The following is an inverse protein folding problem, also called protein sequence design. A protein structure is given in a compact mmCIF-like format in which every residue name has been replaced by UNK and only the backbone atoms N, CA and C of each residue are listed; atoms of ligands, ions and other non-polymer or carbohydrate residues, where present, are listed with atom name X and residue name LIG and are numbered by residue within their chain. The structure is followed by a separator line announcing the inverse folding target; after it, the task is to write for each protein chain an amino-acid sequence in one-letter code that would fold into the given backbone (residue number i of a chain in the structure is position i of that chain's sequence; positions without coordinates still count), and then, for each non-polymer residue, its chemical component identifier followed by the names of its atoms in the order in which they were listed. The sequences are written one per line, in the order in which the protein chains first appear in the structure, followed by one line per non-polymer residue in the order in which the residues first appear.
data_IF_754662380681
#
_entry.id   IF_754662380681
#
_cell.length_a   1.000
_cell.length_b   1.000
_cell.length_c   1.000
_cell.angle_alpha   90.00
_cell.angle_beta   90.00
_cell.angle_gamma   90.00
#
_symmetry.space_group_name_H-M   'P 1'
#
loop_
_entity.id
_entity.type
_entity.pdbx_description
1 polymer ?
#
# COMPACT_ATOMS: atom_id res chain seq x y z
N UNK A 1 -14.63 -1.15 10.26
CA UNK A 1 -14.78 -2.28 9.16
C UNK A 1 -14.85 -3.62 10.16
N UNK A 2 -15.43 -4.75 9.40
CA UNK A 2 -15.79 -5.49 10.06
C UNK A 2 -15.23 -7.00 8.79
N UNK A 3 -14.16 -7.68 9.58
CA UNK A 3 -13.68 -9.28 8.88
C UNK A 3 -14.34 -10.19 9.07
N UNK A 4 -14.69 -10.82 8.15
CA UNK A 4 -14.52 -12.33 8.35
C UNK A 4 -13.93 -12.89 6.62
N UNK A 5 -12.71 -13.30 7.59
CA UNK A 5 -11.60 -13.77 6.83
C UNK A 5 -11.14 -15.20 7.13
N UNK A 6 -11.39 -16.30 5.84
CA UNK A 6 -10.82 -17.30 6.49
C UNK A 6 -9.69 -17.79 5.88
N UNK A 7 -8.77 -18.29 6.45
CA UNK A 7 -7.40 -18.64 5.22
C UNK A 7 -7.23 -20.19 5.17
N UNK A 8 -7.24 -20.62 4.28
CA UNK A 8 -6.25 -21.84 4.59
C UNK A 8 -4.64 -21.97 4.04
N UNK A 9 -4.21 -22.95 4.31
CA UNK A 9 -2.77 -23.47 3.90
C UNK A 9 -2.43 -24.50 3.80
N UNK A 10 -2.26 -24.76 1.88
CA UNK A 10 -1.09 -26.35 1.90
C UNK A 10 0.02 -25.96 1.92
N UNK A 11 0.72 -27.06 2.49
CA UNK A 11 2.45 -26.81 2.42
C UNK A 11 2.76 -26.17 3.33
N UNK A 12 2.30 -25.99 4.31
CA UNK A 12 2.78 -25.08 5.77
C UNK A 12 1.77 -25.29 6.47
N UNK A 13 2.32 -25.31 7.89
CA UNK A 13 1.75 -24.72 9.34
C UNK A 13 2.05 -23.28 10.15
N UNK A 14 0.98 -23.42 10.98
CA UNK A 14 0.71 -21.76 11.48
C UNK A 14 1.65 -22.09 12.48
N UNK A 15 2.24 -21.02 12.52
CA UNK A 15 3.97 -21.20 13.79
C UNK A 15 3.01 -19.87 14.73
N UNK A 16 2.63 -18.63 14.43
CA UNK A 16 1.86 -17.55 15.53
C UNK A 16 1.69 -16.95 14.58
N UNK A 17 0.33 -16.11 15.29
CA UNK A 17 -0.17 -14.88 14.48
C UNK A 17 -0.33 -13.98 15.63
N UNK A 18 0.24 -12.78 15.32
CA UNK A 18 0.47 -11.66 16.11
C UNK A 18 -0.22 -10.19 15.27
N UNK A 19 -0.24 -9.24 16.12
CA UNK A 19 -0.31 -8.35 15.50
C UNK A 19 0.74 -6.86 15.71
N UNK A 20 1.70 -6.81 14.23
CA UNK A 20 2.74 -5.82 14.38
C UNK A 20 2.83 -4.40 14.73
N UNK A 21 3.68 -3.66 14.47
CA UNK A 21 3.73 -1.94 15.16
C UNK A 21 2.88 -1.55 14.43
N UNK A 22 2.65 -1.71 13.11
CA UNK A 22 1.85 -0.79 12.24
C UNK A 22 -0.51 -1.84 12.61
N UNK A 23 0.12 -2.12 13.81
CA UNK A 23 -1.59 -3.16 13.26
C UNK A 23 -2.14 -3.82 12.57
N UNK A 24 -0.88 -4.75 11.75
CA UNK A 24 -1.44 -5.61 10.97
C UNK A 24 -1.36 -7.07 11.79
N UNK A 25 -2.20 -7.84 11.22
CA UNK A 25 -2.40 -8.77 11.85
C UNK A 25 -1.31 -9.76 10.67
N UNK A 26 -0.65 -10.64 11.61
CA UNK A 26 0.51 -11.15 10.59
C UNK A 26 0.31 -12.69 11.14
N UNK A 27 0.34 -13.40 10.03
CA UNK A 27 0.42 -15.06 10.43
C UNK A 27 2.14 -15.54 9.56
N UNK A 28 2.51 -15.89 10.85
CA UNK A 28 4.02 -16.63 10.52
C UNK A 28 3.35 -17.97 10.38
N UNK A 29 4.21 -18.53 9.23
CA UNK A 29 3.90 -19.91 8.87
C UNK A 29 5.26 -20.35 8.31
N UNK A 30 5.44 -22.17 8.86
CA UNK A 30 6.65 -22.75 8.65
C UNK A 30 6.18 -24.25 7.45
N UNK A 31 7.19 -23.83 6.73
CA UNK A 31 7.01 -24.41 5.53
C UNK A 31 7.63 -26.15 6.11
N UNK A 32 6.81 -27.10 5.30
CA UNK A 32 6.98 -28.36 5.44
C UNK A 32 8.26 -29.05 5.04
N UNK A 33 9.23 -30.31 5.56
CA UNK A 33 10.22 -30.66 4.89
C UNK A 33 10.35 -31.07 3.66
N UNK A 34 10.63 -30.89 2.54
CA UNK A 34 10.68 -30.90 1.02
C UNK A 34 9.35 -30.41 0.38
N UNK A 35 8.94 -29.41 0.76
CA UNK A 35 7.81 -28.37 0.65
C UNK A 35 8.49 -27.65 -0.52
N UNK A 36 7.85 -27.61 -1.87
CA UNK A 36 8.38 -26.95 -2.85
C UNK A 36 7.39 -25.61 -3.24
N UNK A 37 6.23 -25.76 -2.93
CA UNK A 37 5.24 -24.82 -3.36
C UNK A 37 4.06 -24.76 -1.87
N UNK A 38 3.53 -23.91 -1.50
CA UNK A 38 2.67 -23.65 -0.85
C UNK A 38 1.68 -22.62 -0.94
N UNK A 39 0.62 -23.05 -1.35
CA UNK A 39 -0.85 -21.99 -1.49
C UNK A 39 -1.33 -21.26 -0.36
N UNK A 40 -2.03 -20.29 0.15
CA UNK A 40 -2.19 -19.46 0.78
C UNK A 40 -3.62 -18.94 0.41
N UNK A 41 -4.61 -19.42 0.97
CA UNK A 41 -6.35 -18.79 0.19
C UNK A 41 -6.76 -18.18 1.44
N UNK A 42 -7.01 -17.22 0.76
CA UNK A 42 -7.86 -15.97 1.85
C UNK A 42 -9.28 -15.45 1.20
N UNK A 43 -10.15 -16.06 1.97
CA UNK A 43 -11.64 -15.53 1.36
C UNK A 43 -12.10 -15.23 2.73
N UNK A 44 -12.96 -13.89 2.09
CA UNK A 44 -14.05 -13.38 3.35
C UNK A 44 -14.92 -11.90 2.91
N UNK A 45 -16.12 -11.88 3.65
CA UNK A 45 -16.98 -10.31 3.50
C UNK A 45 -16.28 -9.43 4.30
N UNK A 46 -16.30 -8.20 3.44
CA UNK A 46 -16.08 -6.68 4.14
C UNK A 46 -17.07 -5.64 3.84
N UNK A 47 -17.40 -5.57 5.10
CA UNK A 47 -18.23 -4.07 4.75
C UNK A 47 -17.52 -2.33 5.04
N UNK A 48 -17.93 -2.08 3.75
CA UNK A 48 -16.72 -0.91 3.94
C UNK A 48 -18.08 0.50 3.55
N UNK A 49 -17.92 1.35 4.04
CA UNK A 49 -18.37 2.88 3.62
C UNK A 49 -17.29 3.63 3.54
N UNK A 50 -18.06 4.69 2.41
CA UNK A 50 -17.54 5.96 2.01
C UNK A 50 -17.23 6.91 3.33
N UNK A 51 -16.13 7.33 3.46
CA UNK A 51 -15.74 8.46 4.35
C UNK A 51 -15.13 9.28 3.64
N UNK A 52 -15.17 9.69 2.24
CA UNK A 52 -14.36 10.61 1.60
C UNK A 52 -12.52 11.02 1.60
N UNK A 53 -12.29 9.16 1.63
CA UNK A 53 -10.87 9.27 2.39
C UNK A 53 -10.13 9.46 3.77
N UNK A 54 -11.06 9.66 4.45
CA UNK A 54 -10.82 10.08 5.90
C UNK A 54 -10.71 9.04 6.77
N UNK A 55 -9.66 8.58 7.36
CA UNK A 55 -9.16 7.39 7.99
C UNK A 55 -9.73 8.01 9.60
N UNK A 56 -9.12 8.98 10.02
CA UNK A 56 -9.24 9.34 11.12
C UNK A 56 -8.01 9.53 12.08
N UNK A 57 -8.22 9.77 13.43
CA UNK A 57 -7.16 9.99 14.23
C UNK A 57 -6.37 8.41 13.89
N UNK A 58 -5.15 9.17 14.12
CA UNK A 58 -3.88 8.37 14.48
C UNK A 58 -4.30 7.30 15.99
N UNK A 59 -4.23 5.84 15.58
CA UNK A 59 -4.47 4.89 16.87
C UNK A 59 -3.01 4.00 16.68
N UNK A 60 -2.49 3.68 17.93
CA UNK A 60 -1.26 2.66 17.98
C UNK A 60 -0.36 3.32 18.71
N UNK A 61 0.78 2.72 19.22
CA UNK A 61 1.36 2.83 20.13
C UNK A 61 3.37 3.50 18.97
N UNK A 62 3.61 3.49 17.68
CA UNK A 62 4.49 4.23 16.48
C UNK A 62 3.85 5.60 16.68
N UNK A 63 4.58 6.36 17.29
CA UNK A 63 4.51 8.46 17.40
C UNK A 63 4.02 8.40 15.59
N UNK A 64 4.11 9.96 15.54
CA UNK A 64 3.79 10.29 14.03
C UNK A 64 5.11 10.86 13.14
N UNK A 65 5.84 11.29 14.42
CA UNK A 65 7.48 10.99 13.90
C UNK A 65 8.01 10.13 13.19
N UNK A 66 7.42 8.84 13.65
CA UNK A 66 7.97 7.43 12.87
C UNK A 66 7.50 7.43 11.59
N UNK A 67 6.64 8.19 11.06
CA UNK A 67 6.26 8.05 9.63
C UNK A 67 6.65 9.68 8.76
N UNK A 68 7.74 10.00 9.11
CA UNK A 68 8.38 11.11 8.72
C UNK A 68 9.27 10.41 8.41
N UNK A 69 10.25 9.57 8.93
CA UNK A 69 11.62 8.71 8.72
C UNK A 69 11.43 8.20 7.33
N UNK A 70 12.85 8.21 6.53
CA UNK A 70 12.97 7.94 5.22
C UNK A 70 12.93 5.97 5.26
N UNK A 71 12.78 5.82 4.03
CA UNK A 71 12.89 3.93 4.28
C UNK A 71 13.86 3.92 3.67
N UNK A 72 14.58 2.89 2.64
CA UNK A 72 15.57 2.57 1.53
C UNK A 72 14.59 2.76 0.17
N UNK A 73 13.48 2.22 0.19
CA UNK A 73 12.13 2.59 -1.21
C UNK A 73 12.12 3.93 -1.01
N UNK A 74 11.37 5.14 -0.12
CA UNK A 74 10.93 6.71 0.16
C UNK A 74 12.30 7.39 0.08
N UNK A 75 13.48 6.76 0.14
CA UNK A 75 14.42 8.20 0.49
C UNK A 75 14.92 8.78 -0.84
N UNK A 76 14.51 10.27 -0.47
CA UNK A 76 14.53 11.40 -1.53
C UNK A 76 16.04 11.34 -2.24
N UNK A 77 16.23 11.24 -3.45
CA UNK A 77 17.23 12.16 -4.57
C UNK A 77 16.51 13.11 -5.08
N UNK A 78 17.85 13.17 -6.46
CA UNK A 78 17.21 14.35 -7.00
C UNK A 78 15.97 14.69 -7.37
N UNK A 79 15.28 14.16 -8.10
CA UNK A 79 14.26 13.90 -9.09
C UNK A 79 12.67 14.12 -7.76
N UNK A 80 12.97 12.92 -6.65
CA UNK A 80 11.60 13.61 -5.85
C UNK A 80 11.87 15.45 -5.47
N UNK A 81 13.05 15.74 -4.89
CA UNK A 81 13.35 17.23 -4.51
C UNK A 81 12.52 17.89 -5.62
N UNK A 82 13.43 17.49 -6.76
CA UNK A 82 13.00 18.61 -7.92
C UNK A 82 11.70 18.71 -7.92
N UNK A 83 10.62 17.60 -7.63
CA UNK A 83 9.34 17.92 -7.67
C UNK A 83 8.73 18.23 -6.67
N UNK A 84 9.15 17.99 -5.54
CA UNK A 84 8.81 19.08 -4.32
C UNK A 84 9.17 20.50 -4.21
N UNK A 85 10.28 20.68 -4.93
CA UNK A 85 10.34 22.35 -5.26
C UNK A 85 9.31 23.30 -5.81
N UNK A 86 9.11 22.21 -6.84
CA UNK A 86 8.22 23.01 -7.99
C UNK A 86 6.82 22.77 -7.53
N UNK A 87 6.05 22.11 -6.08
CA UNK A 87 5.00 22.21 -6.08
C UNK A 87 4.58 23.59 -5.00
N UNK A 88 3.62 23.97 -5.54
CA UNK A 88 2.79 24.99 -4.84
C UNK A 88 2.53 24.49 -3.50
N UNK A 89 2.84 25.07 -2.45
CA UNK A 89 2.48 25.15 -1.10
C UNK A 89 1.59 25.98 -0.75
N UNK A 90 0.03 25.03 0.00
CA UNK A 90 -0.83 26.54 0.19
C UNK A 90 -0.83 25.82 1.55
N UNK A 91 -1.63 26.95 2.35
CA UNK A 91 -2.26 26.48 3.67
C UNK A 91 -3.10 25.65 4.21
N UNK A 92 -4.16 24.80 2.77
CA UNK A 92 -4.60 23.66 2.81
C UNK A 92 -3.94 22.35 2.59
N UNK A 93 -3.34 21.69 3.53
CA UNK A 93 -2.52 20.62 3.36
C UNK A 93 -3.27 19.49 2.42
N UNK A 94 -4.65 19.46 2.54
CA UNK A 94 -5.51 18.62 1.31
C UNK A 94 -5.35 18.87 0.12
N UNK A 95 -5.36 20.38 -0.16
CA UNK A 95 -5.30 20.83 -1.84
C UNK A 95 -3.73 20.24 -2.13
N UNK A 96 -2.81 20.92 -1.29
CA UNK A 96 -1.39 20.45 -1.69
C UNK A 96 -1.18 19.09 -2.17
N UNK A 97 -1.82 18.33 -0.90
CA UNK A 97 -1.51 16.60 -1.59
C UNK A 97 -2.16 16.04 -2.42
N UNK A 98 -3.55 16.60 -2.91
CA UNK A 98 -3.45 16.32 -4.49
C UNK A 98 -2.78 16.82 -5.65
N UNK A 99 -2.45 17.98 -5.20
CA UNK A 99 -1.34 18.28 -6.26
C UNK A 99 -0.24 18.07 -6.21
N UNK A 100 0.52 17.38 -5.44
CA UNK A 100 1.43 16.01 -5.12
C UNK A 100 1.25 14.82 -6.14
N UNK A 101 -0.17 14.57 -5.50
CA UNK A 101 -0.67 13.29 -6.72
C UNK A 101 -0.68 13.12 -7.85
N UNK A 102 -1.25 14.89 -8.41
CA UNK A 102 -1.43 15.06 -9.69
C UNK A 102 0.07 15.32 -10.19
N UNK A 103 0.81 15.81 -9.77
CA UNK A 103 2.48 15.99 -10.12
C UNK A 103 3.09 14.52 -10.37
N UNK A 104 2.85 14.08 -9.39
CA UNK A 104 3.42 11.99 -9.50
C UNK A 104 2.73 11.25 -10.72
N UNK A 105 1.01 11.82 -11.00
CA UNK A 105 1.12 11.35 -12.10
C UNK A 105 1.30 11.56 -13.37
N UNK A 106 1.44 13.14 -13.62
CA UNK A 106 1.95 14.04 -14.45
C UNK A 106 3.56 13.19 -14.87
N UNK A 107 4.05 13.05 -13.93
CA UNK A 107 5.67 12.26 -14.02
C UNK A 107 5.89 10.98 -14.45
N UNK A 108 5.27 10.17 -14.21
CA UNK A 108 5.25 8.83 -13.62
C UNK A 108 4.09 8.00 -14.72
N UNK A 109 4.46 7.14 -15.63
CA UNK A 109 3.39 6.98 -16.57
C UNK A 109 3.01 5.56 -16.19
N UNK A 110 1.72 5.05 -15.60
CA UNK A 110 1.12 4.13 -15.44
C UNK A 110 1.88 2.78 -16.24
N UNK A 111 2.80 1.87 -15.84
CA UNK A 111 3.07 1.02 -16.82
C UNK A 111 3.50 -0.52 -16.08
N UNK A 112 3.09 -1.31 -17.12
CA UNK A 112 2.99 -2.51 -15.56
C UNK A 112 4.78 -3.46 -16.42
N UNK A 113 5.53 -4.45 -15.46
CA UNK A 113 6.60 -4.60 -16.26
C UNK A 113 7.86 -4.13 -16.65
N UNK A 114 8.06 -2.57 -15.55
CA UNK A 114 9.19 -1.58 -15.60
C UNK A 114 9.37 -1.85 -14.68
N UNK A 115 9.06 -1.73 -13.33
CA UNK A 115 9.22 -1.85 -12.14
C UNK A 115 9.08 -3.29 -11.50
N UNK A 116 9.45 -3.35 -9.74
CA UNK A 116 9.64 -4.39 -9.28
C UNK A 116 9.44 -4.14 -7.72
N UNK A 117 9.37 -5.14 -7.19
CA UNK A 117 9.39 -4.70 -5.27
C UNK A 117 10.54 -4.22 -4.67
N UNK A 118 11.57 -4.22 -5.25
CA UNK A 118 12.77 -3.55 -4.88
C UNK A 118 13.04 -2.12 -5.96
N UNK A 119 12.03 -1.79 -6.80
CA UNK A 119 12.56 -0.73 -7.33
C UNK A 119 12.21 0.78 -6.05
N UNK A 120 12.95 1.79 -5.87
CA UNK A 120 12.81 2.46 -5.13
C UNK A 120 12.08 4.22 -5.74
N UNK A 121 11.50 4.49 -5.06
CA UNK A 121 10.67 6.33 -5.56
C UNK A 121 11.19 6.74 -6.49
N UNK A 122 12.67 6.92 -5.89
CA UNK A 122 13.64 7.68 -7.00
C UNK A 122 13.80 7.27 -8.28
N UNK A 123 13.95 5.47 -8.29
CA UNK A 123 14.09 4.92 -9.49
C UNK A 123 12.85 5.21 -10.57
N UNK A 124 11.76 4.70 -9.96
CA UNK A 124 10.68 4.98 -10.32
C UNK A 124 10.52 6.73 -11.00
N UNK A 125 10.93 7.55 -10.41
CA UNK A 125 10.56 8.65 -11.26
C UNK A 125 11.77 8.88 -12.20
N UNK A 126 12.73 8.56 -12.19
CA UNK A 126 14.37 8.70 -12.81
C UNK A 126 13.84 7.86 -14.39
N UNK A 127 12.96 6.70 -14.30
CA UNK A 127 12.47 5.91 -15.58
C UNK A 127 10.88 6.15 -15.97
N UNK A 128 10.49 7.23 -15.22
CA UNK A 128 9.48 7.61 -15.38
C UNK A 128 7.98 6.86 -16.10
N UNK A 129 8.25 5.52 -15.32
CA UNK A 129 7.12 4.68 -15.43
C UNK A 129 7.11 3.67 -14.06
N UNK A 130 6.01 3.11 -13.81
CA UNK A 130 5.95 2.33 -12.45
C UNK A 130 4.26 2.44 -12.38
N UNK A 131 4.37 1.50 -11.45
CA UNK A 131 3.01 0.96 -10.99
C UNK A 131 2.23 1.85 -9.55
N UNK A 132 0.99 1.39 -9.34
CA UNK A 132 0.21 2.49 -7.76
C UNK A 132 1.49 1.99 -6.70
N UNK A 133 2.52 0.89 -6.76
CA UNK A 133 3.47 0.66 -5.91
C UNK A 133 4.22 2.19 -5.65
N UNK A 134 4.54 2.30 -7.26
CA UNK A 134 5.94 3.26 -7.54
C UNK A 134 5.25 4.61 -6.95
N UNK A 135 3.87 4.87 -7.49
CA UNK A 135 3.31 6.53 -7.17
C UNK A 135 2.93 6.37 -5.66
N UNK A 136 2.56 5.14 -4.99
CA UNK A 136 2.44 5.61 -3.74
C UNK A 136 3.92 5.33 -2.84
N UNK A 137 5.26 4.82 -3.11
CA UNK A 137 6.43 5.26 -2.76
C UNK A 137 6.45 6.95 -2.90
N UNK A 138 6.58 7.18 -4.08
CA UNK A 138 7.19 8.83 -3.98
C UNK A 138 6.04 9.30 -3.47
N UNK A 139 4.96 9.51 -3.53
CA UNK A 139 4.12 10.09 -2.81
C UNK A 139 4.21 10.23 -0.99
N UNK A 140 4.58 8.84 -0.84
CA UNK A 140 4.74 8.76 0.83
C UNK A 140 6.14 9.56 0.96
N UNK A 141 7.11 9.40 -0.02
CA UNK A 141 8.70 10.17 0.06
C UNK A 141 8.95 11.54 0.42
N UNK A 142 8.10 11.87 -1.01
CA UNK A 142 7.69 13.68 -1.26
C UNK A 142 6.59 14.07 0.15
N UNK A 143 5.87 13.43 0.64
CA UNK A 143 4.95 13.99 1.63
C UNK A 143 5.53 14.35 3.26
N UNK A 144 6.51 13.16 3.06
CA UNK A 144 7.56 13.19 4.22
C UNK A 144 8.60 14.29 4.31
N UNK A 145 8.96 14.96 3.12
CA UNK A 145 9.74 15.98 2.17
C UNK A 145 9.39 17.11 2.78
N UNK A 146 8.05 17.41 2.97
CA UNK A 146 6.85 18.26 2.95
C UNK A 146 6.93 18.40 4.72
N UNK A 147 7.22 17.62 5.51
CA UNK A 147 6.95 17.65 6.76
C UNK A 147 5.72 17.33 7.03
N UNK A 148 5.26 16.21 6.35
CA UNK A 148 3.78 15.30 6.23
C UNK A 148 4.01 13.91 7.02
N UNK A 149 3.82 13.34 8.00
CA UNK A 149 4.02 12.14 8.35
C UNK A 149 2.91 11.11 7.41
N UNK A 150 3.48 10.00 6.73
CA UNK A 150 3.03 9.81 5.94
C UNK A 150 3.30 8.35 5.70
N UNK A 151 2.06 7.34 4.88
CA UNK A 151 2.14 5.73 5.15
C UNK A 151 1.85 5.17 3.75
N UNK A 152 2.74 4.06 3.35
CA UNK A 152 2.06 3.23 2.38
C UNK A 152 1.03 2.04 2.94
N UNK A 153 -0.04 2.16 2.25
CA UNK A 153 -1.24 1.08 2.12
C UNK A 153 -1.21 0.23 1.38
N UNK A 154 -1.31 -1.23 1.62
CA UNK A 154 -1.64 -2.19 0.50
C UNK A 154 -2.97 -2.70 0.78
N UNK A 155 -3.88 -3.19 -0.26
CA UNK A 155 -5.11 -3.51 -0.24
C UNK A 155 -5.90 -3.62 -1.33
N UNK A 156 -7.13 -4.16 -1.26
CA UNK A 156 -7.69 -4.50 -2.84
C UNK A 156 -8.74 -3.06 -3.03
N UNK A 157 -8.88 -2.99 -4.42
CA UNK A 157 -9.65 -1.94 -5.33
C UNK A 157 -10.41 -2.92 -5.98
N UNK A 158 -12.09 -2.84 -6.14
CA UNK A 158 -13.05 -3.59 -6.66
C UNK A 158 -12.96 -2.36 -7.81
N UNK A 159 -12.99 -2.80 -8.58
CA UNK A 159 -12.85 -2.66 -10.12
C UNK A 159 -14.24 -2.63 -10.81
N UNK A 160 -14.90 -1.55 -11.24
CA UNK A 160 -16.54 -1.77 -12.30
C UNK A 160 -16.60 -2.64 -13.31
N UNK A 161 -15.18 -2.92 -14.30
CA UNK A 161 -15.27 -3.80 -15.45
C UNK A 161 -14.75 -5.34 -15.48
N UNK A 162 -14.17 -5.86 -14.31
CA UNK A 162 -13.58 -7.19 -13.82
C UNK A 162 -13.61 -7.74 -12.14
N UNK A 163 -14.52 -9.07 -12.14
CA UNK A 163 -14.28 -9.37 -11.15
C UNK A 163 -12.51 -9.66 -10.64
N UNK A 164 -11.92 -10.62 -11.35
CA UNK A 164 -10.69 -11.14 -11.55
C UNK A 164 -9.49 -10.07 -11.41
N UNK A 165 -8.72 -9.95 -10.84
CA UNK A 165 -7.52 -9.17 -11.03
C UNK A 165 -6.16 -9.87 -10.65
N UNK A 166 -4.95 -9.46 -11.67
CA UNK A 166 -3.60 -9.68 -10.97
C UNK A 166 -2.98 -9.78 -10.20
N UNK A 167 -3.36 -8.54 -9.86
CA UNK A 167 -2.36 -7.83 -8.46
C UNK A 167 -3.50 -7.61 -7.43
N UNK A 168 -3.15 -6.88 -6.43
CA UNK A 168 -2.99 -6.14 -5.09
C UNK A 168 -3.46 -4.80 -5.64
N UNK A 169 -3.73 -3.80 -5.11
CA UNK A 169 -3.44 -2.12 -5.16
C UNK A 169 -3.16 -1.72 -3.99
N UNK A 170 -2.12 -0.55 -4.35
CA UNK A 170 -1.63 0.29 -3.12
C UNK A 170 -1.72 1.77 -3.58
N UNK A 171 -2.16 2.55 -2.24
CA UNK A 171 -2.59 3.55 -1.98
C UNK A 171 -1.33 4.97 -1.06
N UNK A 172 -1.43 5.84 -1.03
CA UNK A 172 -0.64 6.34 0.30
C UNK A 172 -1.82 7.33 1.24
N UNK A 173 -1.32 7.01 2.82
CA UNK A 173 -1.66 8.05 3.23
C UNK A 173 -1.20 8.91 4.13
N UNK A 174 -1.77 10.18 4.36
CA UNK A 174 -0.96 11.28 5.03
C UNK A 174 -1.81 11.97 6.13
N UNK A 175 -1.30 11.65 7.49
CA UNK A 175 -1.60 12.41 8.44
C UNK A 175 -1.72 14.10 8.54
N UNK A 176 -2.84 14.87 8.43
CA UNK A 176 -3.52 16.19 8.76
C UNK A 176 -4.27 16.25 9.93
N UNK A 177 -3.25 17.82 9.97
CA UNK A 177 -3.83 18.08 11.87
C UNK A 177 -5.36 18.57 11.73
N UNK A 178 -6.11 17.70 12.57
CA UNK A 178 -7.81 18.13 12.58
C UNK A 178 -8.74 17.17 11.92
N UNK A 179 -7.89 16.78 10.73
CA UNK A 179 -8.34 15.54 10.38
C UNK A 179 -7.85 13.66 10.76
N UNK A 180 -6.92 13.88 10.64
CA UNK A 180 -5.80 12.70 11.29
C UNK A 180 -5.74 12.39 9.66
N UNK A 181 -5.42 10.67 9.39
CA UNK A 181 -4.87 9.94 7.94
C UNK A 181 -5.70 9.85 7.32
N UNK A 182 -5.42 10.47 5.85
CA UNK A 182 -6.50 10.98 4.67
C UNK A 182 -6.00 10.01 3.81
N UNK A 183 -6.44 9.17 3.09
CA UNK A 183 -5.36 8.56 1.64
C UNK A 183 -5.72 9.25 0.55
N UNK A 184 -4.93 9.00 -0.28
CA UNK A 184 -4.78 9.28 -1.64
C UNK A 184 -4.10 8.40 -2.76
N UNK A 185 -4.89 7.84 -3.16
CA UNK A 185 -4.41 7.26 -4.64
C UNK A 185 -4.30 7.78 -5.78
N UNK A 186 -3.06 7.72 -5.72
CA UNK A 186 -2.07 8.53 -6.24
C UNK A 186 -2.36 8.07 -7.49
N UNK A 187 -2.75 6.98 -8.31
CA UNK A 187 -2.92 6.34 -9.31
C UNK A 187 -3.93 6.78 -10.39
N UNK A 188 -5.01 6.45 -9.51
CA UNK A 188 -6.48 6.99 -9.80
C UNK A 188 -6.52 8.23 -9.48
N UNK A 189 -5.62 9.50 -9.09
CA UNK A 189 -6.06 10.77 -8.80
C UNK A 189 -7.24 10.94 -7.68
N UNK A 190 -7.43 10.19 -7.22
CA UNK A 190 -8.57 10.22 -5.81
C UNK A 190 -8.60 9.92 -4.41
N UNK A 191 -9.18 10.32 -3.94
CA UNK A 191 -8.86 9.22 -2.17
C UNK A 191 -10.23 8.30 -2.35
N UNK A 192 -9.74 7.46 -1.91
CA UNK A 192 -9.87 6.10 -1.08
C UNK A 192 -11.41 5.91 -0.96
N UNK A 193 -12.89 5.57 -1.87
CA UNK A 193 -14.13 5.58 -1.54
C UNK A 193 -14.50 4.21 -0.97
N UNK A 194 -15.85 3.70 -1.20
CA UNK A 194 -16.18 2.43 -0.24
C UNK A 194 -15.84 1.41 -1.24
N UNK A 195 -15.14 1.65 -2.47
CA UNK A 195 -14.24 0.48 -3.24
C UNK A 195 -12.75 -0.12 -2.75
N UNK A 196 -12.62 0.27 -1.82
CA UNK A 196 -10.97 0.19 -1.34
C UNK A 196 -11.23 -0.49 0.02
N UNK A 197 -10.92 -1.55 -0.22
CA UNK A 197 -10.18 -2.51 0.74
C UNK A 197 -8.68 -2.41 1.74
N UNK A 198 -8.51 -1.67 2.62
CA UNK A 198 -7.31 -1.62 3.31
C UNK A 198 -6.87 -2.67 4.04
N UNK A 199 -5.64 -3.44 3.60
CA UNK A 199 -5.03 -4.73 4.42
C UNK A 199 -4.73 -4.45 5.62
N UNK A 200 -2.96 -3.92 5.02
CA UNK A 200 -1.82 -3.64 5.51
C UNK A 200 -1.11 -1.96 5.49
N UNK A 201 -0.91 -1.72 6.60
CA UNK A 201 -0.10 -0.17 6.36
C UNK A 201 1.48 -0.62 6.85
N UNK A 202 2.04 0.06 6.12
CA UNK A 202 3.89 0.40 6.84
C UNK A 202 4.24 1.78 6.27
N UNK A 203 5.55 2.39 6.83
CA UNK A 203 6.32 2.87 6.19
C UNK A 203 6.81 3.08 4.56
N UNK A 204 6.61 2.03 4.35
CA UNK A 204 6.93 1.32 2.14
C UNK A 204 6.58 0.60 2.71
N UNK A 205 6.54 -0.18 1.46
CA UNK A 205 5.93 -1.17 0.70
C UNK A 205 6.60 -2.48 1.35
N UNK A 206 7.55 -2.65 1.95
CA UNK A 206 8.08 -3.76 2.65
C UNK A 206 7.55 -3.99 3.93
N UNK A 207 7.36 -3.18 4.80
CA UNK A 207 6.43 -3.04 5.92
C UNK A 207 4.81 -3.84 5.63
N UNK A 208 4.49 -2.99 4.56
CA UNK A 208 2.70 -3.57 4.01
C UNK A 208 2.28 -4.52 3.33
N UNK A 209 3.60 -5.43 2.64
CA UNK A 209 3.92 -6.34 1.74
C UNK A 209 2.83 -7.57 2.08
N UNK A 210 2.02 -7.93 1.56
CA UNK A 210 0.78 -9.11 2.04
C UNK A 210 1.94 -10.52 2.39
N UNK A 211 3.10 -10.33 1.52
CA UNK A 211 3.84 -12.00 1.48
C UNK A 211 4.85 -11.39 1.46
N UNK A 212 5.74 -12.03 2.97
CA UNK A 212 7.10 -12.13 2.92
C UNK A 212 7.79 -13.49 3.58
N UNK A 213 8.76 -13.64 2.73
CA UNK A 213 9.42 -14.60 2.78
C UNK A 213 11.10 -14.39 3.25
N UNK A 214 11.78 -15.62 4.01
CA UNK A 214 13.16 -15.43 4.14
C UNK A 214 13.13 -17.29 3.97
N UNK A 215 14.19 -16.99 3.06
CA UNK A 215 14.93 -18.31 2.63
C UNK A 215 16.32 -18.63 2.91
N UNK A 216 16.54 -19.78 3.69
CA UNK A 216 18.08 -19.89 3.72
C UNK A 216 18.53 -21.14 2.38
N UNK A 217 19.66 -21.11 1.79
CA UNK A 217 19.68 -22.36 1.35
C UNK A 217 19.89 -21.93 -0.08
N UNK A 218 19.43 -20.86 -0.92
CA UNK A 218 19.68 -20.23 -2.14
C UNK A 218 18.78 -21.16 -2.95
N UNK A 219 18.05 -20.72 -3.85
CA UNK A 219 16.79 -21.32 -4.35
C UNK A 219 16.05 -19.75 -5.35
N UNK A 220 15.80 -19.68 -5.85
CA UNK A 220 15.09 -19.06 -6.49
C UNK A 220 13.65 -19.30 -6.33
N UNK A 221 12.77 -18.17 -5.68
CA UNK A 221 11.09 -18.22 -5.31
C UNK A 221 10.35 -17.61 -6.56
N UNK A 222 9.20 -17.97 -6.92
CA UNK A 222 8.19 -17.58 -7.88
C UNK A 222 6.83 -16.96 -6.62
N UNK A 223 6.41 -16.16 -6.94
CA UNK A 223 5.15 -15.70 -6.27
C UNK A 223 3.96 -15.44 -7.78
N UNK A 224 2.88 -16.27 -7.47
CA UNK A 224 1.81 -16.30 -8.05
C UNK A 224 0.88 -15.52 -7.32
N UNK A 225 0.11 -14.30 -7.43
CA UNK A 225 -1.24 -14.17 -7.00
C UNK A 225 -2.79 -13.60 -8.19
N UNK A 226 -3.35 -14.04 -7.35
CA UNK A 226 -4.94 -13.88 -7.94
C UNK A 226 -5.53 -13.58 -7.37
N UNK A 227 -6.48 -12.54 -7.66
CA UNK A 227 -7.27 -12.30 -6.58
C UNK A 227 -8.76 -11.97 -7.48
N UNK A 228 -9.79 -12.01 -6.48
CA UNK A 228 -11.57 -12.10 -7.16
C UNK A 228 -11.99 -10.96 -5.87
N UNK A 229 -12.38 -9.74 -6.73
CA UNK A 229 -13.00 -8.83 -5.96
C UNK A 229 -14.35 -8.48 -6.57
N UNK A 230 -15.64 -8.74 -5.49
CA UNK A 230 -17.09 -8.64 -6.32
C UNK A 230 -17.93 -8.01 -4.98
N UNK A 231 -18.48 -7.10 -5.41
CA UNK A 231 -19.82 -6.63 -4.26
C UNK A 231 -21.02 -8.02 -4.47
N UNK A 232 -21.41 -7.71 -3.45
CA UNK A 232 -22.24 -8.97 -2.85
C UNK A 232 -23.35 -7.99 -2.91
N UNK A 233 -24.48 -8.28 -3.89
CA UNK A 233 -25.66 -7.33 -3.74
C UNK A 233 -26.58 -7.80 -2.93
N UNK A 234 -26.90 -7.16 -1.61
CA UNK A 234 -27.63 -7.25 -0.74
C UNK A 234 -29.22 -8.04 -1.00
N UNK A 235 -29.15 -8.79 -0.49
CA UNK A 235 -30.84 -9.56 -0.53
C UNK A 235 -31.70 -8.13 0.07
N UNK A 236 -32.65 -7.73 -0.47
CA UNK A 236 -33.71 -7.18 0.22
C UNK A 236 -34.34 -7.90 0.50
#
# INVERSE_FOLDING_TARGET
MTYCVGMTLDGATVEAEYEDQNHNRTTLIALSPGTREVTVTCRGTVHTSDQSGVIGRHAGHLPLWHFLEDTSATRPGARMRALVAALPVEDDLVATLHRLSAAVIATVEYATGHTDAETTAEEALVAARGVCQDHAQIFVGCARMLGIPARYVSGYLMMNDRVDQEASHAWAEAHIDGLGWVGFDVSNGISPDRRYVRVATGRDYREAAPVTGISYGGGESAMHVTLAVEQQQGAQ
#
